data_IF_535460093938
#
_entry.id   IF_535460093938
#
_cell.length_a   1.000
_cell.length_b   1.000
_cell.length_c   1.000
_cell.angle_alpha   90.00
_cell.angle_beta   90.00
_cell.angle_gamma   90.00
#
_symmetry.space_group_name_H-M   'P 1'
#
loop_
_entity.id
_entity.type
_entity.pdbx_description
1 polymer ?
#
# COMPACT_ATOMS: atom_id res chain seq x y z
N UNK A 1 3.24 -7.86 6.65
CA UNK A 1 3.05 -7.57 5.12
C UNK A 1 2.47 -8.22 4.68
N UNK A 2 1.89 -7.83 3.57
CA UNK A 2 1.02 -8.65 2.18
C UNK A 2 1.47 -8.51 1.06
N UNK A 3 0.59 -9.40 0.61
CA UNK A 3 1.04 -9.40 -1.01
C UNK A 3 0.11 -8.37 -2.28
N UNK A 4 -0.81 -7.92 -1.55
CA UNK A 4 -1.51 -7.33 -2.56
C UNK A 4 -2.24 -8.27 -3.22
N UNK A 5 -2.89 -9.47 -2.80
CA UNK A 5 -3.57 -10.28 -3.66
C UNK A 5 -4.99 -10.39 -2.27
N UNK A 6 -6.15 -9.60 -2.79
CA UNK A 6 -7.51 -9.71 -2.15
C UNK A 6 -7.28 -11.47 -1.72
N UNK A 7 -7.79 -11.76 -0.61
CA UNK A 7 -8.59 -12.96 0.00
C UNK A 7 -10.01 -12.87 -0.17
N UNK A 8 -10.65 -11.71 0.27
CA UNK A 8 -11.80 -11.51 0.64
C UNK A 8 -12.41 -10.03 0.68
N UNK A 9 -13.51 -9.67 0.05
CA UNK A 9 -14.29 -8.25 0.47
C UNK A 9 -14.88 -8.54 1.65
N UNK A 10 -15.04 -7.89 2.94
CA UNK A 10 -15.58 -7.29 3.69
C UNK A 10 -16.74 -6.19 3.74
N UNK A 11 -17.89 -6.04 4.25
CA UNK A 11 -18.77 -5.21 4.94
C UNK A 11 -18.31 -4.62 5.95
N UNK A 12 -18.15 -3.37 5.61
CA UNK A 12 -17.86 -2.22 7.42
C UNK A 12 -19.36 -2.57 7.80
N UNK A 13 -19.61 -3.15 8.94
CA UNK A 13 -20.68 -3.38 9.63
C UNK A 13 -21.50 -2.34 10.96
N UNK A 14 -20.09 -2.02 11.52
CA UNK A 14 -20.47 -0.61 12.46
C UNK A 14 -18.99 0.38 12.43
N UNK A 15 -19.23 1.10 12.60
CA UNK A 15 -18.01 2.75 12.63
C UNK A 15 -18.80 3.18 14.20
N UNK A 16 -18.15 3.45 15.15
CA UNK A 16 -18.17 3.75 16.72
C UNK A 16 -16.59 4.50 16.79
N UNK A 17 -17.41 6.02 16.87
CA UNK A 17 -16.13 7.08 17.11
C UNK A 17 -16.19 7.11 18.17
N UNK A 18 -14.94 6.95 18.67
CA UNK A 18 -13.91 7.10 20.29
C UNK A 18 -13.18 8.43 20.35
N UNK A 19 -13.83 9.38 20.51
CA UNK A 19 -13.01 11.13 20.47
C UNK A 19 -12.60 11.42 19.26
N UNK A 20 -11.33 11.04 18.92
CA UNK A 20 -10.35 11.47 17.66
C UNK A 20 -10.29 10.45 17.12
N UNK A 21 -9.87 8.97 17.86
CA UNK A 21 -9.94 7.76 17.22
C UNK A 21 -11.30 6.99 17.02
N UNK A 22 -11.11 5.65 15.76
CA UNK A 22 -12.37 5.25 15.37
C UNK A 22 -12.43 3.53 15.39
N UNK A 23 -12.98 2.72 16.07
CA UNK A 23 -13.56 1.60 16.02
C UNK A 23 -14.33 1.15 14.97
N UNK A 24 -13.92 0.35 13.99
CA UNK A 24 -14.68 -0.43 13.08
C UNK A 24 -15.19 -1.73 13.34
N UNK A 25 -15.97 -2.07 12.75
CA UNK A 25 -16.39 -3.81 12.77
C UNK A 25 -16.81 -4.24 11.03
N UNK A 26 -16.12 -5.18 11.13
CA UNK A 26 -16.08 -5.59 9.62
C UNK A 26 -16.58 -7.21 9.55
N UNK A 27 -17.58 -7.18 9.04
CA UNK A 27 -18.11 -8.75 8.69
C UNK A 27 -17.54 -9.11 7.11
N UNK A 28 -16.75 -10.46 7.51
CA UNK A 28 -16.24 -11.74 6.55
C UNK A 28 -16.87 -12.74 6.96
N UNK A 29 -15.86 -13.71 6.47
CA UNK A 29 -16.53 -14.98 6.61
C UNK A 29 -14.81 -16.07 5.92
N UNK A 30 -14.59 -16.15 5.39
CA UNK A 30 -13.35 -16.64 4.69
C UNK A 30 -11.84 -16.42 5.63
N UNK A 31 -11.91 -14.73 5.53
CA UNK A 31 -10.59 -14.47 6.23
C UNK A 31 -10.41 -14.61 8.03
N UNK A 32 -11.24 -15.05 8.21
CA UNK A 32 -11.76 -15.39 9.53
C UNK A 32 -11.17 -17.15 10.11
N UNK A 33 -10.87 -17.71 9.30
CA UNK A 33 -10.57 -19.16 9.52
C UNK A 33 -9.01 -19.02 9.90
N UNK A 34 -8.27 -18.09 9.51
CA UNK A 34 -6.81 -18.17 10.05
C UNK A 34 -6.48 -16.65 10.68
N UNK A 35 -7.58 -16.10 11.06
CA UNK A 35 -7.35 -14.46 11.71
C UNK A 35 -7.52 -14.91 13.22
N UNK A 36 -6.50 -14.03 14.16
CA UNK A 36 -6.42 -13.96 15.18
C UNK A 36 -6.35 -13.05 16.07
N UNK A 37 -6.85 -12.71 17.47
CA UNK A 37 -6.81 -11.73 18.36
C UNK A 37 -5.06 -11.18 18.55
N UNK A 38 -4.89 -10.04 17.75
CA UNK A 38 -3.63 -9.58 17.91
C UNK A 38 -2.94 -9.61 16.47
N UNK A 39 -3.58 -10.24 15.59
CA UNK A 39 -2.75 -10.16 14.42
C UNK A 39 -2.88 -8.81 13.23
N UNK A 40 -2.14 -8.77 12.18
CA UNK A 40 -1.97 -8.24 11.65
C UNK A 40 -3.02 -8.07 10.23
N UNK A 41 -3.90 -7.53 9.58
CA UNK A 41 -4.68 -7.82 8.45
C UNK A 41 -4.59 -6.36 7.97
N UNK A 42 -4.90 -6.24 6.68
CA UNK A 42 -5.05 -5.41 5.51
C UNK A 42 -6.47 -4.82 5.37
N UNK A 43 -6.71 -3.92 5.24
CA UNK A 43 -7.98 -3.37 5.59
C UNK A 43 -7.90 -2.26 4.17
N UNK A 44 -8.28 -2.44 3.01
CA UNK A 44 -7.95 -1.97 1.80
C UNK A 44 -6.66 -1.33 1.68
N UNK A 45 -5.96 -2.25 1.95
CA UNK A 45 -4.21 -1.93 1.76
C UNK A 45 -3.87 -1.02 3.13
N UNK A 46 -5.01 -1.02 4.32
CA UNK A 46 -4.11 -0.28 5.54
C UNK A 46 -3.71 -1.69 6.64
N UNK A 47 -2.65 -1.88 7.40
CA UNK A 47 -2.54 -2.39 8.12
C UNK A 47 -2.89 -2.18 9.51
N UNK A 48 -4.01 -2.89 9.97
CA UNK A 48 -4.74 -2.77 11.26
C UNK A 48 -4.53 -3.67 12.43
N UNK A 49 -4.74 -3.70 13.28
CA UNK A 49 -4.46 -4.70 13.92
C UNK A 49 -5.53 -5.63 14.68
N UNK A 50 -6.24 -6.66 14.90
CA UNK A 50 -7.68 -7.59 15.23
C UNK A 50 -7.37 -7.22 17.05
N UNK A 51 -8.23 -6.13 17.02
CA UNK A 51 -8.91 -6.00 18.45
C UNK A 51 -9.72 -7.29 18.74
N UNK A 52 -10.71 -7.97 18.17
CA UNK A 52 -11.53 -8.85 18.92
C UNK A 52 -12.12 -9.56 18.02
N UNK A 53 -12.81 -10.87 18.20
CA UNK A 53 -13.13 -11.51 16.35
C UNK A 53 -14.16 -12.39 16.63
N UNK A 54 -15.29 -12.49 15.98
CA UNK A 54 -16.57 -13.44 16.45
C UNK A 54 -16.40 -14.47 15.24
N UNK A 55 -18.26 -15.13 15.06
CA UNK A 55 -17.95 -16.16 13.55
C UNK A 55 -17.74 -15.53 12.50
N UNK A 56 -18.55 -13.93 12.59
CA UNK A 56 -18.84 -13.49 11.44
C UNK A 56 -18.42 -12.29 11.21
N UNK A 57 -17.47 -11.63 11.95
CA UNK A 57 -16.63 -10.53 12.01
C UNK A 57 -15.45 -10.00 12.70
N UNK A 58 -14.81 -9.09 12.90
CA UNK A 58 -13.88 -8.77 13.53
C UNK A 58 -13.81 -7.14 13.97
N UNK A 59 -13.14 -6.59 14.93
CA UNK A 59 -12.88 -5.52 15.41
C UNK A 59 -11.88 -4.68 14.78
N UNK A 60 -11.38 -3.76 14.69
CA UNK A 60 -9.82 -2.79 14.82
C UNK A 60 -10.19 -1.65 15.19
N UNK A 61 -9.33 -0.73 16.15
CA UNK A 61 -8.96 0.27 16.56
C UNK A 61 -8.66 1.21 15.33
N UNK A 62 -8.95 2.39 15.17
CA UNK A 62 -7.88 2.81 14.06
C UNK A 62 -7.96 4.43 14.57
N UNK A 63 -6.63 4.39 14.64
CA UNK A 63 -5.67 5.69 15.57
C UNK A 63 -6.26 6.99 14.31
N UNK A 64 -6.28 8.44 14.95
CA UNK A 64 -6.16 9.19 14.74
C UNK A 64 -5.56 9.79 13.03
N UNK A 65 -3.97 9.28 13.61
CA UNK A 65 -3.34 9.09 12.15
C UNK A 65 -3.72 8.83 10.88
N UNK A 66 -4.64 7.91 11.24
CA UNK A 66 -4.61 7.01 10.04
C UNK A 66 -5.85 6.89 9.72
N UNK A 67 -6.25 7.68 10.35
CA UNK A 67 -7.79 8.50 9.66
C UNK A 67 -7.44 9.78 8.69
N UNK A 68 -6.48 10.34 9.36
CA UNK A 68 -6.48 11.59 8.39
C UNK A 68 -5.25 11.59 7.14
N UNK A 69 -4.49 10.04 7.17
CA UNK A 69 -3.95 9.55 6.47
C UNK A 69 -4.57 8.96 4.54
N UNK A 70 -5.82 8.04 5.41
CA UNK A 70 -6.12 7.12 4.56
C UNK A 70 -7.32 7.53 4.09
N UNK A 71 -8.19 6.48 3.31
CA UNK A 71 -9.64 6.85 2.88
C UNK A 71 -10.72 5.93 3.98
N UNK A 72 -9.87 5.50 5.08
CA UNK A 72 -10.95 5.32 6.05
C UNK A 72 -11.71 6.08 7.04
N UNK A 73 -10.96 7.33 6.75
CA UNK A 73 -12.37 8.77 7.50
C UNK A 73 -13.56 8.58 6.74
N UNK A 74 -13.68 8.35 5.36
CA UNK A 74 -14.59 8.12 4.54
C UNK A 74 -15.73 7.17 4.28
N UNK A 75 -15.50 5.84 5.17
CA UNK A 75 -16.69 4.93 5.14
C UNK A 75 -17.56 5.41 5.51
N UNK A 76 -18.51 4.50 5.71
CA UNK A 76 -19.31 4.32 5.96
C UNK A 76 -19.69 2.67 6.44
N UNK A 77 -21.23 2.86 7.47
CA UNK A 77 -21.59 1.53 7.62
C UNK A 77 -22.22 0.53 5.84
N UNK A 78 -21.76 -0.44 5.34
CA UNK A 78 -22.51 -1.02 4.15
C UNK A 78 -21.16 -0.61 3.16
N UNK A 79 -20.46 -0.23 3.61
CA UNK A 79 -18.82 -0.22 2.45
C UNK A 79 -18.63 -0.98 2.10
N UNK A 80 -17.73 -1.96 1.45
CA UNK A 80 -16.88 -2.63 0.85
C UNK A 80 -15.72 -2.34 0.82
N UNK A 81 -14.59 -3.48 1.79
CA UNK A 81 -13.66 -3.17 1.62
C UNK A 81 -12.69 -4.37 1.59
N UNK A 82 -11.83 -4.32 0.72
CA UNK A 82 -10.94 -5.88 0.43
C UNK A 82 -9.81 -5.84 2.00
N UNK A 83 -9.50 -7.25 1.97
CA UNK A 83 -9.07 -8.09 3.25
C UNK A 83 -8.17 -9.10 2.83
N UNK A 84 -6.97 -9.09 3.62
CA UNK A 84 -5.92 -9.93 3.34
C UNK A 84 -4.99 -10.58 4.41
N UNK A 85 -5.37 -11.11 5.03
CA UNK A 85 -4.17 -12.17 6.46
C UNK A 85 -2.88 -11.28 5.92
N UNK A 86 -1.87 -11.25 7.02
CA UNK A 86 -0.51 -10.99 6.74
C UNK A 86 -0.21 -12.38 6.23
N UNK A 87 1.02 -11.77 5.27
CA UNK A 87 1.89 -12.87 5.24
C UNK A 87 2.44 -14.19 5.89
N UNK A 88 2.97 -14.81 5.67
CA UNK A 88 3.25 -16.02 6.76
C UNK A 88 4.70 -16.91 5.73
N UNK A 89 5.43 -17.05 6.32
CA UNK A 89 6.69 -17.57 5.80
C UNK A 89 6.55 -18.68 4.62
N UNK A 90 5.14 -19.17 4.32
CA UNK A 90 5.00 -19.96 3.60
C UNK A 90 3.84 -19.94 2.34
N UNK A 91 3.65 -18.62 2.44
CA UNK A 91 2.75 -17.76 1.80
C UNK A 91 3.43 -17.43 -0.31
N UNK A 92 2.81 -17.81 -0.98
CA UNK A 92 3.07 -17.40 -2.13
C UNK A 92 3.65 -15.71 -2.27
N UNK A 93 4.65 -15.16 -2.43
CA UNK A 93 4.19 -13.83 -2.79
C UNK A 93 3.96 -13.70 -4.18
N UNK A 94 2.25 -13.71 -4.83
CA UNK A 94 2.00 -13.75 -6.25
C UNK A 94 2.06 -12.60 -6.55
N UNK A 95 2.03 -11.42 -5.72
CA UNK A 95 2.37 -9.86 -5.98
C UNK A 95 3.50 -8.87 -5.68
N UNK A 96 3.18 -7.90 -5.14
CA UNK A 96 4.30 -7.39 -4.28
C UNK A 96 4.53 -7.48 -2.73
N UNK A 97 5.24 -7.25 -2.40
CA UNK A 97 5.74 -6.68 -0.62
C UNK A 97 4.72 -5.90 -0.47
N UNK A 98 3.50 -5.49 -0.07
CA UNK A 98 2.67 -4.67 0.59
C UNK A 98 2.51 -4.40 2.13
N UNK A 99 3.11 -2.96 2.49
CA UNK A 99 3.73 -3.14 3.85
C UNK A 99 2.05 -2.90 4.87
N UNK A 100 1.26 -1.76 4.13
CA UNK A 100 -0.11 -1.53 4.58
C UNK A 100 -0.01 -0.38 5.36
N UNK A 101 1.30 0.21 4.81
CA UNK A 101 1.51 1.79 5.16
C UNK A 101 0.94 2.37 4.10
N UNK A 102 -0.14 2.96 3.95
CA UNK A 102 -0.23 4.09 2.97
C UNK A 102 0.33 5.01 2.62
N UNK A 103 0.59 5.72 1.59
CA UNK A 103 1.10 6.71 1.15
C UNK A 103 0.57 7.67 1.25
N UNK A 104 -0.34 7.94 0.23
CA UNK A 104 -1.85 8.78 0.23
C UNK A 104 -2.55 8.58 -0.29
N UNK A 105 -3.66 9.17 -0.22
CA UNK A 105 -5.14 9.17 -1.20
C UNK A 105 -5.08 9.13 -2.47
N UNK A 106 -5.57 8.77 -3.53
CA UNK A 106 -5.59 8.87 -4.74
C UNK A 106 -7.34 8.81 -5.45
N UNK A 107 -7.47 9.75 -6.13
CA UNK A 107 -8.64 9.71 -6.86
C UNK A 107 -9.32 9.02 -8.46
N UNK A 108 -10.18 8.36 -7.98
CA UNK A 108 -9.71 7.65 -9.56
C UNK A 108 -10.79 8.45 -10.80
N UNK A 109 -9.90 8.71 -11.99
CA UNK A 109 -10.26 9.97 -12.72
C UNK A 109 -11.52 9.01 -13.49
N UNK A 110 -11.28 7.99 -14.33
CA UNK A 110 -11.79 7.31 -15.20
C UNK A 110 -11.34 5.86 -15.03
N UNK A 111 -12.71 5.10 -15.30
CA UNK A 111 -12.78 3.42 -15.68
C UNK A 111 -12.90 3.38 -17.25
N UNK A 112 -12.39 2.59 -17.51
CA UNK A 112 -12.59 2.11 -19.10
C UNK A 112 -13.01 0.58 -19.45
N UNK A 113 -13.53 0.18 -19.74
CA UNK A 113 -13.12 -1.46 -20.45
C UNK A 113 -12.36 -1.56 -22.01
N UNK A 114 -11.30 -1.92 -21.60
CA UNK A 114 -10.58 -2.49 -22.76
C UNK A 114 -10.89 -4.33 -22.77
N UNK A 115 -11.41 -4.62 -24.07
CA UNK A 115 -11.75 -5.66 -24.16
C UNK A 115 -12.67 -6.44 -23.24
N UNK A 116 -11.54 -7.20 -22.42
CA UNK A 116 -12.29 -8.06 -21.12
C UNK A 116 -11.49 -7.84 -20.12
N UNK A 117 -10.87 -6.96 -20.11
CA UNK A 117 -10.20 -6.33 -18.88
C UNK A 117 -10.68 -4.40 -18.33
N UNK A 118 -10.49 -4.09 -17.72
CA UNK A 118 -10.65 -2.51 -17.22
C UNK A 118 -9.34 -1.99 -17.40
N UNK A 119 -9.25 -0.52 -17.68
CA UNK A 119 -8.41 0.50 -17.41
C UNK A 119 -9.02 1.35 -16.33
N UNK A 120 -7.98 1.66 -15.31
CA UNK A 120 -8.52 2.79 -14.13
C UNK A 120 -7.51 3.51 -14.21
N UNK A 121 -7.59 5.18 -14.74
CA UNK A 121 -6.97 5.85 -14.64
C UNK A 121 -6.87 6.50 -12.72
N UNK A 122 -5.98 6.99 -12.40
CA UNK A 122 -5.72 7.34 -11.38
C UNK A 122 -4.99 8.58 -10.92
N UNK A 123 -5.37 9.75 -10.39
CA UNK A 123 -4.62 10.96 -10.06
C UNK A 123 -3.38 10.95 -9.46
N UNK A 124 -2.29 11.22 -9.91
CA UNK A 124 -1.02 11.08 -9.34
C UNK A 124 -0.63 11.97 -8.35
N UNK A 125 -0.45 12.06 -7.17
CA UNK A 125 -0.42 12.81 -6.34
C UNK A 125 1.48 12.87 -6.59
N UNK A 126 1.77 14.79 -6.04
CA UNK A 126 2.89 15.07 -6.36
C UNK A 126 3.94 14.22 -5.36
N UNK A 127 3.68 13.94 -4.54
CA UNK A 127 4.60 13.36 -3.14
C UNK A 127 4.72 11.88 -3.23
N UNK A 128 4.29 10.97 -4.27
CA UNK A 128 4.92 10.21 -5.24
C UNK A 128 5.53 9.69 -6.00
N UNK A 129 5.03 10.71 -6.93
CA UNK A 129 5.54 10.65 -8.22
C UNK A 129 6.72 10.30 -9.03
N UNK A 130 7.65 10.56 -7.86
CA UNK A 130 9.31 9.91 -8.31
C UNK A 130 9.12 8.12 -7.61
N UNK A 131 8.56 8.08 -6.85
CA UNK A 131 8.02 6.14 -6.84
C UNK A 131 7.39 5.85 -8.14
N UNK A 132 6.81 6.32 -8.85
CA UNK A 132 5.40 5.90 -9.96
C UNK A 132 6.60 5.80 -10.96
N UNK A 133 6.88 4.05 -12.09
CA UNK A 133 7.63 4.16 -12.64
C UNK A 133 6.32 3.08 -13.94
N UNK A 134 6.39 2.80 -14.89
CA UNK A 134 6.27 2.47 -16.03
C UNK A 134 6.27 0.83 -16.06
N UNK A 135 5.39 0.06 -15.65
CA UNK A 135 5.62 -1.44 -15.86
C UNK A 135 6.48 -1.79 -13.90
N UNK A 136 6.51 -0.78 -13.15
CA UNK A 136 6.43 -0.61 -11.93
C UNK A 136 5.13 -1.29 -10.66
N UNK A 137 5.69 -1.85 -9.60
CA UNK A 137 4.00 -2.52 -9.26
C UNK A 137 3.75 -1.03 -8.16
N UNK A 138 2.18 -1.46 -7.57
CA UNK A 138 1.81 -0.19 -6.65
C UNK A 138 0.64 -1.31 -6.01
N UNK A 139 0.25 -0.41 -5.03
CA UNK A 139 -1.05 -0.94 -4.36
C UNK A 139 -2.01 0.19 -4.36
N UNK A 140 -3.16 0.02 -5.27
CA UNK A 140 -4.33 0.65 -4.37
C UNK A 140 -6.09 -0.20 -3.75
N UNK A 141 -6.05 0.46 -3.32
CA UNK A 141 -7.13 0.02 -1.69
C UNK A 141 -6.44 -1.58 -1.46
N UNK A 142 -5.05 -1.80 -1.38
CA UNK A 142 -4.09 -3.05 -1.32
C UNK A 142 -4.35 -4.44 -2.11
N UNK A 143 -4.63 -3.59 -3.35
CA UNK A 143 -4.40 -4.70 -4.76
C UNK A 143 -3.21 -4.24 -5.26
N UNK A 144 -2.00 -5.31 -5.32
CA UNK A 144 -0.83 -5.26 -5.86
C UNK A 144 -1.21 -5.59 -7.44
N UNK A 145 -1.22 -3.95 -7.86
CA UNK A 145 -1.01 -3.69 -9.77
C UNK A 145 -0.09 -3.18 -10.71
N UNK A 146 0.13 -3.45 -11.98
CA UNK A 146 1.54 -3.07 -12.43
C UNK A 146 0.54 -1.87 -13.37
N UNK A 147 1.52 -0.59 -13.46
CA UNK A 147 1.46 0.47 -13.72
C UNK A 147 1.61 0.56 -15.25
N UNK A 148 0.52 0.49 -16.22
CA UNK A 148 0.39 0.25 -17.23
C UNK A 148 0.81 1.51 -18.51
N UNK A 149 0.71 2.84 -17.58
CA UNK A 149 0.61 4.25 -17.90
C UNK A 149 0.79 5.43 -17.19
N UNK A 150 2.17 6.11 -17.25
CA UNK A 150 2.34 7.42 -16.57
C UNK A 150 1.94 8.47 -17.84
N UNK A 151 1.49 9.47 -17.02
CA UNK A 151 1.15 10.64 -17.93
C UNK A 151 0.85 11.75 -17.36
N UNK A 152 1.31 12.94 -17.54
CA UNK A 152 1.39 14.17 -16.77
C UNK A 152 0.82 13.88 -14.93
N UNK A 153 -0.48 14.05 -14.71
CA UNK A 153 -0.55 14.05 -13.28
C UNK A 153 -1.54 13.09 -12.99
N UNK A 154 -1.73 12.04 -14.48
CA UNK A 154 -2.07 10.49 -13.92
C UNK A 154 -1.58 9.46 -13.94
N UNK A 155 -1.71 8.09 -13.41
CA UNK A 155 -1.32 7.16 -14.05
C UNK A 155 -2.23 6.18 -14.38
N UNK A 156 -2.20 4.98 -15.14
CA UNK A 156 -3.36 3.87 -15.13
C UNK A 156 -2.69 2.41 -14.76
N UNK A 157 -3.51 1.97 -14.47
CA UNK A 157 -3.64 0.18 -14.41
C UNK A 157 -4.32 -0.48 -15.03
N UNK A 158 -4.07 -1.86 -15.70
CA UNK A 158 -4.92 -2.75 -16.44
C UNK A 158 -5.72 -3.74 -15.43
N UNK A 159 -7.02 -3.83 -15.24
CA UNK A 159 -7.28 -4.94 -14.23
C UNK A 159 -8.06 -6.28 -14.91
N UNK A 160 -7.34 -7.29 -14.58
CA UNK A 160 -8.42 -8.14 -15.26
C UNK A 160 -9.77 -8.77 -14.75
N UNK A 161 -10.67 -9.56 -15.60
CA UNK A 161 -11.59 -9.15 -15.09
C UNK A 161 -11.93 -9.76 -13.57
N UNK A 162 -11.07 -11.11 -13.07
CA UNK A 162 -10.73 -11.92 -11.89
C UNK A 162 -10.73 -10.64 -10.16
N UNK A 163 -9.91 -9.90 -10.86
CA UNK A 163 -9.51 -8.91 -9.97
C UNK A 163 -10.57 -7.82 -9.65
N UNK A 164 -11.23 -7.72 -10.82
CA UNK A 164 -12.29 -6.46 -10.64
C UNK A 164 -12.88 -7.24 -10.01
N UNK A 165 -13.71 -8.39 -10.07
CA UNK A 165 -14.70 -9.04 -9.84
C UNK A 165 -14.86 -9.55 -8.38
N UNK A 166 -13.48 -9.62 -8.04
CA UNK A 166 -13.37 -10.10 -6.68
C UNK A 166 -12.73 -8.90 -5.72
N UNK A 167 -12.77 -8.09 -5.91
CA UNK A 167 -12.19 -6.84 -5.16
C UNK A 167 -13.49 -5.64 -5.00
N UNK A 168 -13.51 -4.83 -4.10
CA UNK A 168 -14.07 -3.56 -3.79
C UNK A 168 -14.29 -2.50 -5.38
N UNK A 169 -13.11 -2.84 -6.29
CA UNK A 169 -13.26 -2.12 -7.59
C UNK A 169 -14.46 -2.11 -8.36
N UNK A 170 -15.18 -2.74 -8.62
CA UNK A 170 -16.30 -3.56 -8.66
C UNK A 170 -17.68 -2.59 -8.59
N UNK A 171 -17.29 -1.85 -7.10
CA UNK A 171 -18.47 -0.78 -7.05
C UNK A 171 -17.90 0.61 -6.80
N UNK A 172 -16.82 0.36 -7.13
CA UNK A 172 -16.01 2.14 -7.62
C UNK A 172 -16.24 2.80 -8.84
N UNK A 173 -16.13 3.93 -8.84
CA UNK A 173 -16.77 4.97 -9.37
C UNK A 173 -16.02 6.08 -9.89
N UNK A 174 -15.73 6.89 -11.50
CA UNK A 174 -15.14 7.81 -11.20
C UNK A 174 -15.54 8.97 -10.30
N UNK A 175 -14.34 9.34 -9.41
CA UNK A 175 -14.66 10.62 -8.27
C UNK A 175 -14.59 9.60 -6.77
N UNK A 176 -14.69 8.64 -6.94
CA UNK A 176 -14.03 8.09 -5.60
C UNK A 176 -12.49 8.02 -5.30
N UNK A 177 -12.45 7.70 -3.97
CA UNK A 177 -10.97 7.77 -3.37
C UNK A 177 -10.58 6.71 -3.18
N UNK A 178 -9.23 6.22 -3.11
CA UNK A 178 -8.82 5.37 -2.97
C UNK A 178 -7.49 5.00 -1.84
N UNK A 179 -6.69 4.13 -1.30
CA UNK A 179 -5.52 4.21 -0.59
C UNK A 179 -4.11 4.05 -1.84
N UNK A 180 -3.56 4.33 -1.85
CA UNK A 180 -2.07 4.59 -2.25
C UNK A 180 -0.70 4.32 -1.74
N UNK A 181 -0.59 2.95 -2.13
CA UNK A 181 1.13 2.54 -1.42
C UNK A 181 1.96 2.33 -2.48
N UNK A 182 3.08 3.15 -2.45
CA UNK A 182 4.39 3.11 -3.70
C UNK A 182 5.05 1.51 -3.07
N UNK A 183 5.81 0.74 -4.45
CA UNK A 183 6.62 -0.16 -3.82
C UNK A 183 7.61 0.14 -2.96
N UNK A 184 7.66 -0.72 -1.59
CA UNK A 184 8.59 -0.30 -0.67
C UNK A 184 10.31 -0.26 -1.43
N UNK A 185 10.27 -1.11 -3.01
CA UNK A 185 11.83 -1.12 -3.00
C UNK A 185 12.01 0.44 -3.97
N UNK A 186 10.97 1.19 -4.45
CA UNK A 186 10.96 2.22 -5.09
C UNK A 186 11.35 3.37 -4.22
N UNK A 187 11.01 3.45 -3.22
CA UNK A 187 11.32 4.45 -2.06
C UNK A 187 12.48 3.74 -1.30
N UNK A 188 13.00 2.94 -0.87
CA UNK A 188 14.53 2.84 -0.80
C UNK A 188 16.10 2.99 -2.00
N UNK A 189 15.00 2.95 -2.96
CA UNK A 189 15.79 3.39 -4.26
C UNK A 189 16.12 4.81 -4.54
N UNK A 190 14.80 5.42 -4.50
CA UNK A 190 14.91 7.25 -4.49
C UNK A 190 15.35 7.47 -3.17
N UNK A 191 14.90 7.17 -1.69
CA UNK A 191 15.73 7.85 -0.60
C UNK A 191 16.95 7.61 -1.27
N UNK A 192 17.88 6.43 -1.33
CA UNK A 192 19.04 6.46 -1.38
C UNK A 192 20.25 7.71 -2.33
N UNK A 193 18.64 7.53 -3.47
CA UNK A 193 19.71 8.35 -4.79
C UNK A 193 19.48 9.89 -4.27
N UNK A 194 18.76 10.26 -3.54
CA UNK A 194 18.38 11.82 -3.13
C UNK A 194 19.11 11.72 -1.74
N UNK A 195 19.70 10.62 -0.94
CA UNK A 195 20.70 10.66 0.34
C UNK A 195 22.20 11.31 -0.08
N UNK A 196 22.35 10.79 -1.60
CA UNK A 196 23.91 10.95 -2.48
C UNK A 196 23.40 11.95 -3.06
N UNK A 197 22.54 12.66 -3.47
CA UNK A 197 22.61 13.69 -4.49
C UNK A 197 22.58 14.83 -2.89
N UNK A 198 21.87 14.70 -1.87
CA UNK A 198 22.08 15.87 -1.19
C UNK A 198 23.00 15.82 0.02
N UNK A 199 23.63 15.00 0.30
CA UNK A 199 25.05 14.65 0.82
C UNK A 199 25.99 15.10 0.16
N UNK A 200 26.80 15.48 0.12
CA UNK A 200 27.95 16.40 -0.18
C UNK A 200 29.25 15.02 0.52
N UNK A 201 29.05 13.78 0.06
CA UNK A 201 29.99 13.00 0.44
C UNK A 201 30.08 12.60 -1.10
N UNK A 202 31.15 13.78 -1.57
CA UNK A 202 32.16 13.83 -2.51
C UNK A 202 32.65 11.88 -2.87
N UNK A 203 32.33 11.75 -3.38
CA UNK A 203 32.84 9.94 -3.49
C UNK A 203 34.01 9.44 -3.93
N UNK A 204 35.02 11.00 -4.25
CA UNK A 204 35.90 11.01 -3.84
C UNK A 204 36.91 11.43 -2.94
N UNK A 205 36.31 12.05 -2.19
CA UNK A 205 36.94 12.60 -0.40
C UNK A 205 36.91 11.32 0.57
N UNK A 206 35.57 10.79 0.09
CA UNK A 206 35.59 9.22 0.74
C UNK A 206 36.25 8.09 0.74
N UNK A 207 37.05 7.69 -0.97
CA UNK A 207 37.46 6.95 -1.16
C UNK A 207 39.11 7.66 -0.91
N UNK A 208 39.22 8.60 -1.20
CA UNK A 208 40.41 8.79 -0.69
C UNK A 208 40.74 9.02 1.05
N UNK A 209 39.91 9.48 1.81
CA UNK A 209 39.76 8.77 3.47
C UNK A 209 39.98 7.99 3.51
N UNK A 210 39.25 6.97 3.24
CA UNK A 210 39.39 5.30 3.19
C UNK A 210 41.00 4.77 2.90
N UNK A 211 41.32 5.27 1.81
CA UNK A 211 42.44 4.93 1.28
C UNK A 211 43.87 5.46 2.10
N UNK A 212 43.40 6.52 2.40
CA UNK A 212 44.62 7.58 3.69
C UNK A 212 44.72 6.41 4.78
N UNK A 213 43.45 6.25 5.18
CA UNK A 213 43.44 5.53 6.75
C UNK A 213 43.48 3.93 6.40
N UNK A 214 43.72 3.37 5.24
CA UNK A 214 44.30 1.83 4.68
C UNK A 214 46.38 1.87 4.81
N UNK A 215 46.33 3.09 4.07
CA UNK A 215 47.98 3.28 4.14
C UNK A 215 48.62 4.02 5.16
N UNK A 216 48.21 4.56 5.95
CA UNK A 216 48.38 4.86 7.88
C UNK A 216 48.63 3.38 8.52
N UNK A 217 47.62 2.81 8.14
CA UNK A 217 47.54 1.78 8.89
C UNK A 217 48.46 0.12 8.59
N UNK A 218 49.09 0.59 7.46
CA UNK A 218 50.00 -0.42 6.70
C UNK A 218 51.57 0.35 6.74
N UNK A 219 51.62 1.88 7.35
CA UNK A 219 52.90 2.20 7.59
C UNK A 219 53.46 3.18 6.30
N UNK A 220 52.48 3.69 5.40
CA UNK A 220 52.88 3.82 3.77
C UNK A 220 52.74 5.29 4.23
N UNK A 221 52.47 6.03 5.07
CA UNK A 221 52.23 7.51 5.20
C UNK A 221 53.03 7.53 6.73
N UNK A 222 53.95 8.68 6.46
CA UNK A 222 54.88 8.85 7.70
C UNK A 222 54.31 10.53 8.01
#
# INVERSE_FOLDING_TARGET
>A
MFTGLIKETGKIRKIIDKGRDREIEIQCLKILRDLHIGDSISVNGICLTVKSRSSESFTCDISFNTLNTTSLKYLNTGDMVNLENSLTPHDKLGGHFVSGHVDCIGKILKISRIGRSYLIELELPSDIRDFVALKGSIAIDGISLTISEVKGESFSVVIIPYTYENTNLSSRKPGDIVNIEVDMLARYIVNFLQVRQTGNINSQELKDKILKEKLEKHGFTK
#
